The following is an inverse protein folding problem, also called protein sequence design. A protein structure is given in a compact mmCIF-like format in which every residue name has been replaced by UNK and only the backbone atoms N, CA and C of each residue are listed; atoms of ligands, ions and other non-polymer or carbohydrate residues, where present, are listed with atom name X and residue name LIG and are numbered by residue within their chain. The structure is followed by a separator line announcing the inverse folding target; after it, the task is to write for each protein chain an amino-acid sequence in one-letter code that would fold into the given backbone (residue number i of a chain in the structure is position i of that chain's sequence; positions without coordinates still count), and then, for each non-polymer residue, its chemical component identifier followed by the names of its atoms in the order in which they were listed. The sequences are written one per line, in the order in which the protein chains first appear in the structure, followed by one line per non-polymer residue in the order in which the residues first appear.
data_IF_727541041046
#
_entry.id   IF_727541041046
#
_cell.length_a   1.000
_cell.length_b   1.000
_cell.length_c   1.000
_cell.angle_alpha   90.00
_cell.angle_beta   90.00
_cell.angle_gamma   90.00
#
_symmetry.space_group_name_H-M   'P 1'
#
loop_
_entity.id
_entity.type
_entity.pdbx_description
1 polymer ?
#
# COMPACT_ATOMS: atom_id res chain seq x y z
N UNK A 1 28.10 -42.23 1.24
CA UNK A 1 28.13 -41.07 -0.18
C UNK A 1 27.26 -39.51 0.66
N UNK A 2 28.34 -38.80 1.32
CA UNK A 2 27.87 -37.81 2.05
C UNK A 2 27.14 -36.28 0.91
N UNK A 3 26.17 -35.82 0.71
CA UNK A 3 25.43 -34.79 -0.08
C UNK A 3 26.80 -33.77 -0.01
N UNK A 4 27.26 -32.87 -0.47
CA UNK A 4 28.38 -31.64 -0.45
C UNK A 4 27.17 -30.44 -0.15
N UNK A 5 26.99 -29.80 1.00
CA UNK A 5 26.21 -28.96 1.30
C UNK A 5 27.17 -27.97 0.11
N UNK A 6 26.74 -27.41 -0.85
CA UNK A 6 26.84 -25.98 -1.88
C UNK A 6 27.42 -24.69 -0.27
N UNK A 7 28.69 -23.88 -0.61
CA UNK A 7 28.74 -22.81 0.37
C UNK A 7 27.25 -22.00 -0.16
N UNK A 8 26.93 -21.69 1.32
CA UNK A 8 26.02 -20.53 1.07
C UNK A 8 26.60 -19.12 0.42
N UNK A 9 25.85 -19.00 -0.48
CA UNK A 9 26.26 -17.64 -1.29
C UNK A 9 25.46 -16.41 -0.91
N UNK A 10 26.38 -15.03 -0.13
CA UNK A 10 25.72 -14.26 0.18
C UNK A 10 24.84 -14.27 0.48
N UNK A 11 24.76 -13.91 1.80
CA UNK A 11 22.95 -13.96 3.15
C UNK A 11 21.81 -13.05 1.70
N UNK A 12 21.02 -14.01 1.41
CA UNK A 12 19.54 -13.10 0.65
C UNK A 12 19.35 -12.94 1.76
N UNK A 13 19.04 -11.51 2.17
CA UNK A 13 18.43 -10.40 2.31
C UNK A 13 16.99 -10.42 2.80
N UNK A 14 16.76 -11.25 3.98
CA UNK A 14 15.20 -12.13 4.49
C UNK A 14 14.28 -10.69 4.70
N UNK A 15 13.55 -10.18 3.70
CA UNK A 15 12.81 -9.05 3.59
C UNK A 15 11.65 -9.48 4.57
N UNK A 16 11.86 -9.53 6.03
CA UNK A 16 10.39 -9.26 6.82
C UNK A 16 9.31 -8.40 6.22
N UNK A 17 8.05 -9.20 6.22
CA UNK A 17 6.60 -8.78 5.92
C UNK A 17 5.49 -8.57 7.14
N UNK A 18 4.90 -7.78 7.23
CA UNK A 18 3.58 -8.13 8.64
C UNK A 18 2.64 -9.11 7.98
N UNK A 19 2.17 -9.42 6.69
CA UNK A 19 1.47 -9.74 6.15
C UNK A 19 1.59 -11.39 6.67
N UNK A 20 3.52 -11.64 6.74
CA UNK A 20 3.21 -13.09 7.31
C UNK A 20 2.63 -13.41 8.45
N UNK A 21 2.11 -13.04 9.20
CA UNK A 21 1.37 -13.08 10.43
C UNK A 21 0.12 -13.14 10.08
N UNK A 22 -0.47 -12.46 9.01
CA UNK A 22 -2.07 -12.82 8.52
C UNK A 22 -1.92 -14.31 7.66
N UNK A 23 -0.55 -14.40 6.94
CA UNK A 23 -0.86 -15.83 6.47
C UNK A 23 -0.63 -17.06 7.22
N UNK A 24 0.14 -16.85 8.53
CA UNK A 24 -0.26 -17.84 9.90
C UNK A 24 -1.77 -17.97 10.49
N UNK A 25 -2.00 -16.68 10.86
CA UNK A 25 -3.65 -16.69 11.41
C UNK A 25 -5.00 -17.51 10.09
N UNK A 26 -4.33 -17.19 8.88
CA UNK A 26 -5.47 -17.48 7.83
C UNK A 26 -5.40 -19.58 7.85
N UNK A 27 -3.75 -19.09 7.56
CA UNK A 27 -3.31 -21.46 7.81
C UNK A 27 -4.10 -22.22 9.03
N UNK A 28 -4.42 -21.19 9.99
CA UNK A 28 -4.74 -21.72 11.98
C UNK A 28 -6.13 -21.66 12.07
N UNK A 29 -6.76 -20.68 11.26
CA UNK A 29 -8.00 -20.14 11.90
C UNK A 29 -9.20 -20.45 10.89
N UNK A 30 -8.69 -20.65 9.49
CA UNK A 30 -9.17 -21.33 8.42
C UNK A 30 -8.86 -22.73 7.89
N UNK A 31 -8.09 -23.64 8.65
CA UNK A 31 -8.17 -24.99 8.14
C UNK A 31 -8.21 -25.37 6.86
N UNK A 32 -7.68 -24.67 5.96
CA UNK A 32 -8.05 -25.42 4.01
C UNK A 32 -9.73 -24.71 4.40
N UNK A 33 -10.61 -23.97 5.09
CA UNK A 33 -12.41 -23.66 4.96
C UNK A 33 -12.26 -22.97 3.32
N UNK A 34 -11.07 -22.40 3.03
CA UNK A 34 -11.31 -20.97 2.14
C UNK A 34 -9.71 -20.92 1.87
N UNK A 35 -9.48 -20.10 0.34
CA UNK A 35 -8.52 -20.08 -0.29
C UNK A 35 -8.03 -18.38 0.03
N UNK A 36 -6.83 -18.44 -0.23
CA UNK A 36 -6.12 -17.02 0.56
C UNK A 36 -6.06 -16.50 -0.87
N UNK A 37 -6.37 -15.32 -0.97
CA UNK A 37 -5.78 -13.75 -2.02
C UNK A 37 -5.10 -13.15 -1.54
N UNK A 38 -4.15 -13.04 -2.07
CA UNK A 38 -2.66 -11.72 -1.58
C UNK A 38 -2.95 -11.29 -2.99
N UNK A 39 -3.65 -9.63 -2.13
CA UNK A 39 -3.66 -8.78 -3.76
C UNK A 39 -2.78 -7.83 -3.27
N UNK A 40 -2.29 -6.35 -4.47
CA UNK A 40 -1.70 -5.52 -4.06
C UNK A 40 -0.97 -4.91 -4.99
N UNK A 41 -0.23 -3.84 -5.78
CA UNK A 41 0.16 -3.61 -6.65
C UNK A 41 1.42 -4.08 -6.76
N UNK A 42 1.71 -4.02 -8.31
CA UNK A 42 2.98 -4.99 -8.81
C UNK A 42 4.38 -4.77 -8.06
N UNK A 43 5.22 -5.53 -7.74
CA UNK A 43 6.53 -5.56 -7.13
C UNK A 43 6.67 -5.38 -6.02
N UNK A 44 5.76 -5.71 -5.28
CA UNK A 44 5.81 -5.62 -3.55
C UNK A 44 6.07 -6.49 -3.07
N UNK A 45 6.52 -7.57 -3.19
CA UNK A 45 6.88 -8.77 -2.90
C UNK A 45 6.36 -10.05 -2.84
N UNK A 46 4.86 -10.19 -3.34
CA UNK A 46 3.48 -10.89 -3.00
C UNK A 46 3.86 -12.64 -3.53
N UNK A 47 4.64 -12.63 -4.28
CA UNK A 47 4.93 -13.83 -4.70
C UNK A 47 6.04 -14.60 -3.78
N UNK A 48 6.91 -13.65 -3.52
CA UNK A 48 8.57 -13.73 -2.63
C UNK A 48 7.49 -14.57 -0.96
N UNK A 49 6.82 -13.91 -0.53
CA UNK A 49 6.34 -14.07 0.83
C UNK A 49 5.65 -15.05 0.82
N UNK A 50 4.68 -15.57 -0.13
CA UNK A 50 3.96 -16.76 -0.45
C UNK A 50 4.64 -17.44 -0.65
N UNK A 51 5.70 -17.81 -1.51
CA UNK A 51 6.68 -18.87 -1.54
C UNK A 51 7.82 -19.23 -0.09
N UNK A 52 8.02 -18.22 0.55
CA UNK A 52 8.48 -18.23 1.82
C UNK A 52 7.83 -18.55 3.03
N UNK A 53 6.46 -18.39 2.40
CA UNK A 53 5.60 -18.85 3.97
C UNK A 53 5.43 -20.42 3.79
N UNK A 54 5.47 -20.79 2.12
CA UNK A 54 5.17 -22.23 1.77
C UNK A 54 6.10 -23.05 2.14
N UNK A 55 7.33 -22.94 2.15
CA UNK A 55 9.41 -23.18 2.47
C UNK A 55 9.07 -23.70 3.54
N UNK A 56 8.72 -22.40 5.08
CA UNK A 56 8.50 -22.80 6.23
C UNK A 56 7.42 -23.25 6.90
N UNK A 57 6.03 -23.19 6.13
CA UNK A 57 5.02 -23.95 6.99
C UNK A 57 4.39 -25.31 5.88
N UNK A 58 5.14 -25.97 5.26
CA UNK A 58 4.32 -27.30 4.47
C UNK A 58 5.61 -27.73 4.34
N UNK A 59 5.10 -29.04 4.06
CA UNK A 59 6.16 -30.51 4.02
C UNK A 59 5.99 -30.13 2.43
N UNK A 60 5.58 -29.80 1.49
CA UNK A 60 5.45 -29.42 0.52
C UNK A 60 4.61 -28.69 -0.02
N UNK A 61 5.23 -27.80 -1.30
CA UNK A 61 4.51 -26.68 -2.29
C UNK A 61 4.46 -27.19 -3.39
N UNK A 62 3.64 -26.30 -4.52
CA UNK A 62 3.11 -26.16 -6.03
C UNK A 62 3.30 -24.88 -6.43
N UNK A 63 4.13 -24.29 -6.87
CA UNK A 63 3.81 -22.58 -7.02
C UNK A 63 3.73 -22.73 -8.70
N UNK A 64 2.94 -22.11 -9.26
CA UNK A 64 2.43 -22.35 -10.58
C UNK A 64 2.07 -20.48 -11.00
N UNK A 65 3.37 -20.31 -11.53
CA UNK A 65 3.73 -18.63 -11.80
C UNK A 65 2.71 -19.27 -13.46
N UNK A 66 1.32 -18.17 -13.50
CA UNK A 66 1.06 -17.78 -14.90
C UNK A 66 1.42 -17.04 -16.19
N UNK A 67 2.32 -16.14 -15.49
CA UNK A 67 3.31 -15.61 -16.31
C UNK A 67 3.79 -16.78 -17.23
N UNK A 68 4.38 -17.66 -16.53
CA UNK A 68 5.34 -18.96 -17.46
C UNK A 68 4.67 -20.27 -17.15
N UNK A 69 4.00 -20.35 -16.87
CA UNK A 69 2.58 -21.82 -17.21
C UNK A 69 2.49 -21.90 -18.37
N UNK A 70 2.90 -23.54 -18.85
CA UNK A 70 2.57 -23.76 -20.34
C UNK A 70 0.97 -23.86 -20.58
N UNK A 71 0.73 -24.11 -21.78
CA UNK A 71 -1.16 -24.05 -22.25
C UNK A 71 -1.71 -25.11 -21.65
N UNK A 72 -1.14 -26.02 -21.86
CA UNK A 72 -1.29 -27.48 -21.15
C UNK A 72 -2.06 -27.05 -19.90
N UNK A 73 -0.84 -26.84 -18.59
CA UNK A 73 -1.34 -26.82 -17.34
C UNK A 73 -2.53 -25.74 -17.27
N UNK A 74 -2.65 -24.94 -18.06
CA UNK A 74 -3.81 -23.74 -17.81
C UNK A 74 -4.92 -24.53 -17.79
N UNK A 75 -4.80 -25.34 -19.35
CA UNK A 75 -6.22 -26.52 -19.69
C UNK A 75 -6.69 -27.38 -19.03
N UNK A 76 -5.73 -27.85 -18.23
CA UNK A 76 -6.09 -28.79 -17.10
C UNK A 76 -7.06 -28.26 -16.26
N UNK A 77 -7.28 -26.74 -15.64
CA UNK A 77 -8.21 -26.41 -14.99
C UNK A 77 -9.41 -26.24 -15.88
N UNK A 78 -9.20 -26.24 -16.79
CA UNK A 78 -11.11 -26.76 -17.69
C UNK A 78 -11.37 -28.13 -17.57
N UNK A 79 -10.12 -28.94 -17.80
CA UNK A 79 -10.37 -30.74 -18.21
C UNK A 79 -10.56 -31.06 -17.51
N UNK A 80 -10.17 -30.99 -16.30
CA UNK A 80 -10.54 -31.72 -14.82
C UNK A 80 -10.48 -31.20 -13.74
N UNK A 81 -11.98 -30.33 -13.80
CA UNK A 81 -12.66 -29.78 -12.60
C UNK A 81 -13.41 -31.20 -11.58
N UNK A 82 -13.65 -32.07 -13.02
CA UNK A 82 -15.04 -32.99 -12.19
C UNK A 82 -13.58 -34.67 -11.75
N UNK A 83 -12.63 -34.13 -11.99
CA UNK A 83 -11.72 -35.35 -11.85
C UNK A 83 -10.41 -34.85 -10.81
N UNK A 84 -10.32 -34.42 -9.67
CA UNK A 84 -9.36 -33.60 -9.05
C UNK A 84 -8.22 -34.70 -8.92
N UNK A 85 -8.15 -35.60 -9.10
CA UNK A 85 -7.64 -36.78 -8.56
C UNK A 85 -6.67 -36.75 -9.77
N UNK A 86 -7.04 -36.56 -11.07
CA UNK A 86 -6.58 -36.65 -12.44
C UNK A 86 -5.56 -35.31 -12.15
N UNK A 87 -6.24 -33.97 -11.87
CA UNK A 87 -5.58 -32.79 -11.87
C UNK A 87 -4.17 -32.97 -11.22
N UNK A 88 -4.20 -32.99 -10.07
CA UNK A 88 -3.16 -33.53 -9.04
C UNK A 88 -2.14 -34.30 -9.53
N UNK A 89 -2.82 -35.37 -9.77
CA UNK A 89 -1.30 -36.45 -10.03
C UNK A 89 -0.41 -35.70 -11.27
N UNK A 90 -0.91 -34.48 -12.38
CA UNK A 90 -0.53 -34.10 -13.06
C UNK A 90 -0.12 -33.17 -13.03
N UNK A 91 -0.30 -32.34 -12.05
CA UNK A 91 0.48 -31.11 -11.42
C UNK A 91 1.31 -32.10 -10.27
N UNK A 92 1.44 -32.89 -9.52
CA UNK A 92 2.60 -33.70 -8.91
C UNK A 92 3.47 -33.98 -10.02
N UNK A 93 3.27 -34.73 -11.25
CA UNK A 93 4.29 -35.17 -12.20
C UNK A 93 4.80 -33.99 -12.80
N UNK A 94 4.22 -32.73 -13.10
CA UNK A 94 4.67 -32.06 -13.75
C UNK A 94 5.85 -31.53 -12.99
N UNK A 95 5.32 -30.51 -11.82
CA UNK A 95 6.23 -29.74 -11.01
C UNK A 95 7.56 -30.74 -10.23
N UNK A 96 7.31 -32.04 -10.64
CA UNK A 96 7.82 -33.11 -9.24
C UNK A 96 7.70 -33.02 -8.10
N UNK A 97 6.44 -32.68 -7.58
CA UNK A 97 6.33 -32.61 -6.31
C UNK A 97 5.38 -33.49 -5.57
N UNK A 98 5.71 -34.00 -4.53
CA UNK A 98 4.85 -35.04 -3.97
C UNK A 98 3.84 -34.43 -3.17
N UNK A 99 2.49 -34.39 -3.12
CA UNK A 99 1.53 -34.02 -2.69
C UNK A 99 1.44 -34.19 -1.25
N UNK A 100 0.81 -33.83 -0.03
CA UNK A 100 0.70 -34.69 1.29
C UNK A 100 -1.08 -33.86 1.56
N UNK A 101 -2.31 -34.70 1.92
CA UNK A 101 -3.26 -33.97 2.43
C UNK A 101 -2.67 -33.41 3.51
N UNK A 102 -3.58 -32.32 3.75
CA UNK A 102 -3.38 -30.77 4.77
C UNK A 102 -2.06 -30.34 4.74
N UNK A 103 -1.18 -31.01 4.13
CA UNK A 103 0.14 -30.53 4.71
C UNK A 103 1.24 -29.69 3.34
N UNK A 104 -0.03 -29.80 2.14
CA UNK A 104 0.84 -29.48 0.98
C UNK A 104 0.21 -28.04 0.46
N UNK A 105 0.94 -26.78 0.35
CA UNK A 105 0.40 -25.42 -0.06
C UNK A 105 0.42 -25.66 -1.62
N UNK A 106 -0.84 -25.26 -2.65
CA UNK A 106 -1.04 -25.16 -4.20
C UNK A 106 -1.13 -22.91 -3.98
N UNK A 107 -0.06 -22.98 -4.69
CA UNK A 107 0.19 -21.29 -4.89
C UNK A 107 0.04 -20.79 -6.60
N UNK A 108 -1.34 -20.32 -6.70
CA UNK A 108 -1.64 -20.09 -7.90
C UNK A 108 -0.91 -18.16 -8.06
N UNK A 109 -0.13 -18.05 -8.74
CA UNK A 109 0.66 -17.09 -8.56
C UNK A 109 0.40 -16.00 -10.51
N UNK A 110 -0.09 -14.89 -9.97
CA UNK A 110 -0.50 -14.20 -10.61
C UNK A 110 -1.59 -14.40 -11.59
N UNK A 111 -2.67 -14.67 -10.70
CA UNK A 111 -4.17 -15.60 -11.21
C UNK A 111 -4.97 -14.58 -12.14
N UNK A 112 -4.94 -13.79 -12.18
CA UNK A 112 -5.38 -12.60 -13.41
C UNK A 112 -5.32 -13.07 -14.73
N UNK A 113 -4.34 -14.24 -15.09
CA UNK A 113 -3.71 -14.72 -16.20
C UNK A 113 -4.67 -15.86 -16.34
N UNK A 114 -5.24 -16.60 -15.31
CA UNK A 114 -5.61 -17.85 -15.68
C UNK A 114 -7.20 -17.65 -15.03
N UNK A 115 -8.09 -16.77 -15.49
CA UNK A 115 -9.67 -16.70 -14.94
C UNK A 115 -9.76 -18.21 -14.70
N UNK A 116 -9.73 -19.25 -15.40
CA UNK A 116 -10.51 -20.57 -15.03
C UNK A 116 -9.64 -21.06 -14.06
N UNK A 117 -8.72 -20.90 -13.55
CA UNK A 117 -8.16 -21.61 -12.17
C UNK A 117 -8.60 -20.47 -11.06
N UNK A 118 -9.00 -19.16 -11.23
CA UNK A 118 -9.65 -18.56 -10.13
C UNK A 118 -10.91 -19.21 -10.13
N UNK A 119 -11.90 -19.51 -11.04
CA UNK A 119 -13.23 -20.19 -10.81
C UNK A 119 -13.20 -21.49 -10.14
N UNK A 120 -11.63 -22.35 -10.39
CA UNK A 120 -11.99 -23.77 -9.41
C UNK A 120 -11.40 -23.45 -8.47
N UNK A 121 -11.31 -22.28 -8.13
CA UNK A 121 -10.64 -22.40 -6.12
C UNK A 121 -12.40 -22.92 -5.43
N UNK A 122 -13.49 -22.38 -5.92
CA UNK A 122 -14.63 -23.22 -5.17
C UNK A 122 -14.68 -25.05 -5.20
N UNK A 123 -13.82 -25.40 -6.11
CA UNK A 123 -14.12 -27.12 -6.26
C UNK A 123 -12.80 -27.64 -5.60
N UNK A 124 -11.54 -26.77 -5.53
CA UNK A 124 -10.22 -27.14 -5.01
C UNK A 124 -10.70 -27.07 -3.40
N UNK A 125 -11.47 -25.63 -2.87
CA UNK A 125 -11.38 -26.03 -1.78
C UNK A 125 -12.33 -26.77 -0.90
N UNK A 126 -13.64 -27.18 -1.76
CA UNK A 126 -14.16 -28.22 -1.47
C UNK A 126 -14.07 -29.50 -1.58
N UNK A 127 -12.41 -29.97 -1.92
CA UNK A 127 -12.17 -30.93 -1.87
C UNK A 127 -11.11 -31.35 -0.68
N UNK A 128 -10.80 -30.17 0.21
CA UNK A 128 -10.54 -29.96 1.32
C UNK A 128 -8.37 -30.94 1.67
N UNK A 129 -8.46 -31.26 0.42
CA UNK A 129 -6.85 -32.14 0.56
C UNK A 129 -5.49 -31.61 0.95
N UNK A 130 -5.69 -29.93 -0.06
CA UNK A 130 -4.89 -29.48 0.25
C UNK A 130 -5.02 -27.44 0.60
N UNK A 131 -4.27 -26.86 0.56
CA UNK A 131 -4.21 -25.20 1.32
C UNK A 131 -4.32 -24.54 -0.21
N UNK A 132 -5.02 -23.66 -0.54
CA UNK A 132 -4.64 -22.22 -1.86
C UNK A 132 -4.19 -21.09 -1.22
N UNK A 133 -3.40 -20.79 -1.92
CA UNK A 133 -2.76 -19.58 -2.03
C UNK A 133 -2.73 -18.46 -3.61
N UNK A 134 -3.36 -18.05 -3.74
CA UNK A 134 -3.98 -16.82 -4.92
C UNK A 134 -2.92 -15.33 -5.00
N UNK A 135 -2.40 -15.38 -5.39
CA UNK A 135 -1.72 -14.24 -5.70
C UNK A 135 -1.82 -13.03 -7.05
N UNK A 136 -2.28 -12.18 -6.88
CA UNK A 136 -2.23 -11.35 -8.20
C UNK A 136 -2.25 -9.69 -8.51
N UNK A 137 -2.19 -9.15 -8.98
CA UNK A 137 -1.91 -7.71 -9.41
C UNK A 137 -3.35 -7.15 -10.13
N UNK A 138 -3.90 -6.34 -10.15
CA UNK A 138 -5.07 -6.16 -11.04
C UNK A 138 -6.02 -6.97 -11.14
N UNK A 139 -6.27 -7.86 -10.07
CA UNK A 139 -6.79 -9.11 -10.14
C UNK A 139 -8.78 -8.40 -10.26
N UNK A 140 -9.21 -7.38 -9.28
CA UNK A 140 -10.12 -6.75 -9.59
C UNK A 140 -10.71 -6.02 -10.80
N UNK A 141 -9.49 -5.83 -12.09
CA UNK A 141 -10.22 -4.75 -12.86
C UNK A 141 -11.09 -5.77 -13.94
N UNK A 142 -11.99 -5.02 -14.09
CA UNK A 142 -13.23 -5.51 -15.02
C UNK A 142 -12.74 -6.62 -16.41
N UNK A 143 -11.52 -6.45 -17.28
CA UNK A 143 -10.68 -7.22 -18.16
C UNK A 143 -10.25 -8.54 -17.56
N UNK A 144 -10.12 -8.58 -16.11
CA UNK A 144 -9.67 -10.02 -15.59
C UNK A 144 -10.58 -10.99 -14.88
N UNK A 145 -11.62 -9.99 -14.76
CA UNK A 145 -12.70 -10.85 -13.81
C UNK A 145 -13.63 -10.97 -15.18
N UNK A 146 -13.64 -10.69 -16.40
CA UNK A 146 -14.82 -11.07 -17.12
C UNK A 146 -14.91 -12.69 -17.20
N UNK A 147 -16.02 -12.63 -17.66
CA UNK A 147 -16.87 -14.29 -18.20
C UNK A 147 -16.70 -15.44 -16.65
N UNK A 148 -16.07 -14.93 -15.73
CA UNK A 148 -16.09 -16.05 -14.45
C UNK A 148 -17.00 -15.77 -12.97
N UNK A 149 -17.70 -16.60 -12.85
CA UNK A 149 -18.18 -16.29 -11.44
C UNK A 149 -16.83 -16.39 -10.13
N UNK A 150 -16.90 -15.30 -9.43
CA UNK A 150 -15.60 -15.12 -8.51
C UNK A 150 -16.41 -16.08 -7.31
N UNK A 151 -15.49 -17.01 -6.68
CA UNK A 151 -15.61 -17.83 -5.63
C UNK A 151 -15.64 -17.19 -4.28
N UNK A 152 -16.97 -18.25 -3.91
CA UNK A 152 -17.16 -17.79 -2.25
C UNK A 152 -16.29 -17.79 -1.44
N UNK A 153 -15.42 -18.59 -1.96
CA UNK A 153 -14.59 -19.65 -1.23
C UNK A 153 -13.44 -18.87 -0.86
N UNK A 154 -12.82 -18.02 -1.59
CA UNK A 154 -11.86 -16.96 -1.31
C UNK A 154 -11.93 -16.24 -0.39
N UNK A 155 -10.98 -15.68 0.25
CA UNK A 155 -10.74 -14.50 1.07
C UNK A 155 -9.42 -13.85 0.87
N UNK A 156 -9.95 -12.28 0.70
CA UNK A 156 -9.01 -11.15 0.24
C UNK A 156 -8.05 -10.63 1.54
N UNK A 157 -6.48 -10.35 1.34
CA UNK A 157 -5.93 -9.70 2.30
C UNK A 157 -5.01 -8.67 0.98
N UNK A 158 -5.11 -7.66 1.79
CA UNK A 158 -4.01 -6.61 1.19
C UNK A 158 -2.75 -6.67 1.51
N UNK A 159 -1.79 -6.56 0.57
CA UNK A 159 -0.29 -6.26 0.61
C UNK A 159 -0.07 -4.79 -0.13
N UNK A 160 0.66 -3.58 0.87
CA UNK A 160 1.32 -2.59 0.63
C UNK A 160 2.73 -2.99 0.07
N UNK A 161 2.96 -1.68 -0.46
CA UNK A 161 4.49 -1.14 -0.44
C UNK A 161 5.21 -1.56 1.44
N UNK A 162 6.45 -1.88 1.68
CA UNK A 162 7.49 -1.78 2.86
C UNK A 162 6.60 -0.54 3.81
N UNK A 163 6.14 -0.73 4.40
CA UNK A 163 6.11 0.36 5.42
C UNK A 163 7.00 0.57 6.50
N UNK A 164 7.38 1.75 7.35
CA UNK A 164 8.41 2.15 8.14
C UNK A 164 8.38 1.17 9.12
N UNK A 165 7.45 0.08 9.71
CA UNK A 165 8.66 -0.57 10.46
C UNK A 165 9.32 -1.84 9.73
N UNK A 166 8.51 -2.51 8.52
CA UNK A 166 9.47 -3.25 7.62
C UNK A 166 10.93 -2.83 7.17
N UNK A 167 10.66 -1.41 6.59
CA UNK A 167 11.93 -0.42 6.33
C UNK A 167 12.96 -0.29 7.49
N UNK A 168 12.35 -0.43 8.94
CA UNK A 168 13.46 -0.38 10.01
C UNK A 168 13.90 -2.18 9.79
N UNK A 169 13.28 -3.01 10.05
CA UNK A 169 13.40 -4.93 10.07
C UNK A 169 14.16 -5.21 9.17
N UNK A 170 14.15 -3.93 7.43
CA UNK A 170 15.28 -3.80 6.53
C UNK A 170 16.53 -3.44 6.41
N UNK A 171 16.70 -2.47 7.50
CA UNK A 171 17.84 -1.81 7.70
C UNK A 171 18.49 -2.38 9.17
N UNK A 172 17.56 -3.18 9.46
CA UNK A 172 18.66 -3.79 10.90
C UNK A 172 18.19 -2.62 12.10
N UNK A 173 17.21 -1.95 12.39
CA UNK A 173 17.08 -0.94 13.38
C UNK A 173 15.46 -1.58 13.89
N UNK A 174 15.30 -3.05 14.14
CA UNK A 174 14.09 -3.23 14.25
C UNK A 174 13.64 -2.75 16.25
N UNK A 175 14.63 -2.81 16.89
CA UNK A 175 14.29 -1.99 18.38
C UNK A 175 14.36 -0.37 18.05
N UNK A 176 13.47 0.01 17.34
CA UNK A 176 13.91 1.58 17.21
C UNK A 176 12.26 1.40 17.21
N UNK A 177 11.48 0.76 16.59
CA UNK A 177 9.66 0.56 16.23
C UNK A 177 8.91 0.87 17.52
N UNK A 178 9.84 0.05 18.65
CA UNK A 178 9.10 -1.18 19.78
C UNK A 178 9.44 0.11 20.74
N UNK A 179 10.82 1.33 20.53
CA UNK A 179 11.04 2.57 21.39
C UNK A 179 9.47 3.30 20.85
N UNK A 180 9.30 3.36 19.74
CA UNK A 180 8.51 4.43 19.24
C UNK A 180 6.86 3.95 19.76
N UNK A 181 6.66 3.06 19.61
CA UNK A 181 5.41 2.32 19.71
C UNK A 181 5.31 2.60 21.34
N UNK A 182 6.40 2.38 22.50
CA UNK A 182 6.33 2.41 23.71
C UNK A 182 5.87 3.71 24.01
N UNK A 183 6.66 5.14 23.66
CA UNK A 183 6.18 6.37 24.07
C UNK A 183 5.48 6.82 23.23
N UNK A 184 4.83 6.18 22.32
CA UNK A 184 3.31 6.26 21.73
C UNK A 184 2.15 6.14 22.70
N UNK A 185 2.24 4.90 23.24
CA UNK A 185 1.17 4.34 24.40
C UNK A 185 1.38 5.27 25.47
N UNK A 186 2.72 5.49 25.72
CA UNK A 186 2.76 6.34 27.32
C UNK A 186 2.61 7.29 26.98
N UNK A 187 2.23 8.09 25.74
CA UNK A 187 2.24 9.58 25.61
C UNK A 187 3.43 10.15 26.56
N UNK A 188 4.52 9.87 25.88
CA UNK A 188 5.63 10.54 26.49
C UNK A 188 6.77 10.89 24.90
N UNK A 189 7.40 12.21 25.24
CA UNK A 189 8.27 12.47 24.17
C UNK A 189 9.59 11.58 23.96
N UNK A 190 10.11 11.21 22.86
CA UNK A 190 10.98 10.29 22.90
C UNK A 190 12.24 11.06 23.29
N UNK A 191 12.51 12.28 23.43
CA UNK A 191 13.85 13.12 24.09
C UNK A 191 14.51 12.94 22.79
N UNK A 192 15.25 13.93 22.67
CA UNK A 192 16.46 14.68 21.43
C UNK A 192 17.07 13.79 20.82
N UNK A 193 17.69 12.96 21.69
CA UNK A 193 18.93 11.94 21.09
C UNK A 193 17.85 11.18 20.04
N UNK A 194 16.73 9.78 20.35
CA UNK A 194 15.91 9.18 19.71
C UNK A 194 15.00 9.70 18.75
N UNK A 195 14.35 11.09 18.92
CA UNK A 195 13.98 11.56 18.35
C UNK A 195 14.63 11.89 17.22
N UNK A 196 15.63 12.47 16.94
CA UNK A 196 16.55 12.61 16.26
C UNK A 196 16.69 11.22 14.96
N UNK A 197 17.37 10.15 15.74
CA UNK A 197 17.22 9.31 15.19
C UNK A 197 16.01 8.57 14.07
N UNK A 198 15.05 8.42 15.30
CA UNK A 198 13.56 7.82 14.41
C UNK A 198 13.34 8.98 13.28
N UNK A 199 13.32 10.63 13.38
CA UNK A 199 13.44 11.38 12.41
C UNK A 199 13.95 11.20 11.08
N UNK A 200 15.48 10.60 11.48
CA UNK A 200 16.94 10.58 10.10
C UNK A 200 16.05 9.24 9.41
N UNK A 201 15.89 8.28 10.26
CA UNK A 201 15.08 6.98 9.84
C UNK A 201 13.94 7.02 9.02
N UNK A 202 13.22 8.25 9.20
CA UNK A 202 11.87 8.04 8.77
C UNK A 202 12.08 9.02 7.35
N UNK A 203 13.18 10.03 7.61
CA UNK A 203 13.10 10.75 6.36
C UNK A 203 14.19 9.80 5.03
N UNK A 204 15.32 8.82 5.83
CA UNK A 204 15.48 7.78 4.71
C UNK A 204 14.23 7.32 3.89
N UNK A 205 13.61 6.52 4.92
CA UNK A 205 12.56 5.38 4.36
C UNK A 205 11.36 6.58 3.30
N UNK A 206 10.98 7.87 3.68
CA UNK A 206 10.58 8.36 2.37
C UNK A 206 11.45 8.48 1.49
N UNK A 207 12.14 8.72 1.47
CA UNK A 207 13.33 8.77 0.06
C UNK A 207 13.42 7.34 -0.97
N UNK A 208 13.70 6.55 -0.12
CA UNK A 208 13.78 5.30 -0.24
C UNK A 208 12.79 4.63 -1.23
N UNK A 209 11.38 4.72 -0.43
CA UNK A 209 10.16 4.05 -0.32
C UNK A 209 10.03 2.74 0.02
N UNK A 210 9.18 2.19 0.27
CA UNK A 210 8.59 0.92 0.53
C UNK A 210 8.34 0.04 -0.65
N UNK A 211 9.10 0.12 -1.70
CA UNK A 211 9.61 -0.92 -2.61
C UNK A 211 10.52 -1.98 -2.58
N UNK A 212 9.77 -3.44 -2.49
CA UNK A 212 11.42 -4.37 -1.83
C UNK A 212 12.71 -3.79 -2.70
N UNK A 213 12.53 -4.15 -3.77
CA UNK A 213 13.95 -3.65 -4.84
C UNK A 213 14.44 -2.41 -4.79
N UNK A 214 13.87 -1.28 -4.13
CA UNK A 214 14.78 -0.13 -3.67
C UNK A 214 15.22 -0.29 -2.11
N UNK A 215 14.12 -0.79 -1.49
CA UNK A 215 15.02 -0.96 -0.38
C UNK A 215 16.11 -1.92 -0.06
N UNK A 216 15.57 -3.08 -0.71
CA UNK A 216 17.14 -3.74 -1.01
C UNK A 216 17.82 -3.28 -1.85
N UNK A 217 18.22 -2.72 -2.76
CA UNK A 217 19.56 -1.64 -3.38
C UNK A 217 19.63 -0.76 -2.28
N UNK A 218 19.23 -0.36 -1.40
CA UNK A 218 19.71 0.71 -0.64
C UNK A 218 20.59 -0.16 0.45
N UNK A 219 20.04 -1.07 1.24
CA UNK A 219 20.47 -1.84 2.17
C UNK A 219 21.81 -2.22 1.65
N UNK A 220 21.95 -3.10 0.10
CA UNK A 220 22.98 -3.95 -0.39
C UNK A 220 24.21 -2.67 -0.81
N UNK A 221 24.24 -1.28 -1.52
CA UNK A 221 24.57 -0.28 -1.99
C UNK A 221 24.68 1.00 -1.11
N UNK A 222 24.13 1.11 -0.23
CA UNK A 222 23.92 2.86 0.06
C UNK A 222 23.52 4.03 -0.86
N UNK A 223 23.80 3.84 -2.33
CA UNK A 223 23.63 4.15 -3.22
C UNK A 223 22.54 4.66 -3.90
N UNK A 224 22.21 5.96 -3.68
CA UNK A 224 20.65 6.67 -4.06
C UNK A 224 20.45 6.65 -5.54
N UNK A 225 21.82 6.76 -5.99
CA UNK A 225 21.67 6.04 -7.94
C UNK A 225 20.78 4.77 -8.43
N UNK A 226 21.49 3.91 -7.71
CA UNK A 226 21.30 2.99 -7.40
C UNK A 226 19.71 2.29 -7.28
N UNK A 227 18.97 2.92 -6.44
CA UNK A 227 17.70 3.13 -5.42
C UNK A 227 16.98 3.94 -6.67
N UNK A 228 17.53 4.74 -6.97
CA UNK A 228 16.49 5.86 -8.21
C UNK A 228 16.24 4.65 -9.27
N UNK A 229 17.34 3.96 -9.92
CA UNK A 229 16.65 3.13 -11.09
C UNK A 229 15.79 2.29 -10.99
N UNK A 230 16.27 1.47 -9.66
CA UNK A 230 15.14 0.26 -9.37
C UNK A 230 13.76 1.29 -9.35
N UNK A 231 13.82 2.15 -8.57
CA UNK A 231 11.95 2.78 -8.27
C UNK A 231 11.67 3.44 -10.07
N UNK A 232 12.62 3.91 -10.96
CA UNK A 232 11.87 4.15 -12.30
C UNK A 232 11.95 2.60 -13.13
N UNK A 233 12.41 1.75 -12.78
CA UNK A 233 12.10 0.19 -13.31
C UNK A 233 10.34 -0.29 -12.91
N UNK A 234 10.04 0.42 -11.92
CA UNK A 234 8.76 0.01 -11.21
C UNK A 234 7.50 0.99 -11.76
N UNK A 235 7.91 2.18 -12.26
CA UNK A 235 7.62 3.12 -13.07
C UNK A 235 7.27 2.71 -13.83
N UNK A 236 8.20 2.54 -14.73
CA UNK A 236 7.60 2.10 -15.90
C UNK A 236 6.81 0.95 -16.28
N UNK A 237 6.91 -0.31 -15.31
CA UNK A 237 5.93 -1.59 -15.48
C UNK A 237 4.96 -0.46 -14.85
N UNK A 238 4.44 0.04 -13.88
CA UNK A 238 3.38 1.07 -13.86
C UNK A 238 2.61 1.31 -15.35
N UNK A 239 3.39 1.84 -15.88
CA UNK A 239 2.92 2.50 -17.45
C UNK A 239 2.66 1.62 -18.19
N UNK A 240 3.00 0.55 -18.35
CA UNK A 240 3.31 -0.96 -19.51
C UNK A 240 1.68 -1.36 -18.82
N UNK A 241 1.64 -1.80 -17.70
CA UNK A 241 0.38 -2.17 -17.41
C UNK A 241 -0.75 -0.88 -17.67
N UNK A 242 -0.83 0.37 -17.49
CA UNK A 242 -1.96 1.12 -18.01
C UNK A 242 -2.29 0.98 -19.55
N UNK A 243 -1.32 0.80 -20.40
CA UNK A 243 -1.20 0.59 -21.82
C UNK A 243 -1.71 -0.75 -21.79
N UNK A 244 -1.30 -2.17 -21.71
CA UNK A 244 -2.00 -3.38 -21.50
C UNK A 244 -3.02 -3.36 -20.99
N UNK A 245 -3.65 -3.07 -19.80
CA UNK A 245 -4.73 -3.59 -18.99
C UNK A 245 -5.65 -2.17 -19.09
N UNK A 246 -5.38 -0.92 -19.09
CA UNK A 246 -6.70 -0.42 -19.15
C UNK A 246 -7.10 0.07 -20.42
N UNK A 247 -7.41 -0.21 -21.43
CA UNK A 247 -8.00 -0.56 -22.92
C UNK A 247 -8.15 0.92 -23.32
N UNK A 248 -9.38 1.30 -23.61
CA UNK A 248 -9.91 2.41 -24.46
C UNK A 248 -9.62 3.68 -23.24
N UNK A 249 -9.40 3.22 -21.96
CA UNK A 249 -8.97 4.51 -20.76
C UNK A 249 -7.76 4.80 -20.70
N UNK A 250 -7.05 4.13 -21.29
CA UNK A 250 -5.49 4.01 -20.61
C UNK A 250 -4.42 5.13 -20.78
N UNK A 251 -5.17 6.59 -21.78
CA UNK A 251 -4.66 7.94 -22.28
C UNK A 251 -5.06 8.57 -20.81
N UNK A 252 -6.60 8.53 -20.31
CA UNK A 252 -7.12 9.46 -19.43
C UNK A 252 -6.27 8.40 -18.14
N UNK A 253 -5.66 7.49 -17.96
CA UNK A 253 -5.31 7.14 -16.97
C UNK A 253 -3.83 7.48 -16.83
N UNK A 254 -2.60 7.46 -17.85
CA UNK A 254 -1.45 7.99 -18.12
C UNK A 254 -2.03 9.43 -17.69
N UNK A 255 -3.03 10.57 -18.47
CA UNK A 255 -3.08 11.48 -17.85
C UNK A 255 -3.31 12.26 -16.68
N UNK A 256 -4.04 11.13 -15.60
CA UNK A 256 -4.33 11.37 -14.28
C UNK A 256 -2.86 10.85 -13.36
N UNK A 257 -2.85 10.29 -13.86
CA UNK A 257 -0.98 9.12 -13.28
C UNK A 257 -0.05 10.17 -13.19
N UNK A 258 0.22 11.36 -14.23
CA UNK A 258 1.20 11.94 -14.51
C UNK A 258 1.23 12.98 -14.49
N UNK A 259 -0.16 13.43 -13.78
CA UNK A 259 -0.80 14.99 -12.66
C UNK A 259 -0.12 14.46 -12.06
N UNK A 260 -0.19 13.57 -11.30
CA UNK A 260 -0.19 13.51 -9.82
C UNK A 260 0.91 14.16 -9.10
N UNK A 261 2.22 14.00 -9.30
CA UNK A 261 3.13 15.40 -8.59
C UNK A 261 2.46 16.59 -8.86
N UNK A 262 2.64 16.94 -9.93
CA UNK A 262 1.75 18.49 -10.15
C UNK A 262 0.80 18.92 -9.30
N UNK A 263 -0.35 17.90 -8.95
CA UNK A 263 -1.21 18.39 -8.28
C UNK A 263 -0.83 18.60 -6.93
N UNK A 264 -0.15 17.32 -6.29
CA UNK A 264 0.74 17.31 -5.21
C UNK A 264 1.09 18.50 -4.79
N UNK A 265 1.85 19.06 -5.50
CA UNK A 265 2.68 20.43 -5.18
C UNK A 265 1.89 21.60 -4.95
N UNK A 266 0.87 21.73 -5.69
CA UNK A 266 0.04 23.26 -5.10
C UNK A 266 -0.22 22.99 -3.74
N UNK A 267 -0.60 24.27 -2.83
CA UNK A 267 -0.80 24.33 -1.68
C UNK A 267 -2.30 23.62 -1.65
N UNK A 268 -3.39 24.19 -2.41
CA UNK A 268 -4.17 23.25 -2.11
C UNK A 268 -4.07 21.45 -2.74
N UNK A 269 -4.06 20.75 -2.46
CA UNK A 269 -3.81 19.35 -2.78
C UNK A 269 -4.83 18.60 -3.33
N UNK A 270 -6.01 19.31 -3.69
CA UNK A 270 -7.46 18.30 -4.49
C UNK A 270 -7.11 18.61 -5.59
N UNK A 271 -7.52 17.30 -6.19
CA UNK A 271 -7.15 17.23 -7.83
C UNK A 271 -8.19 17.77 -8.68
N UNK A 272 -7.22 19.00 -9.55
CA UNK A 272 -7.87 19.69 -10.82
C UNK A 272 -8.12 19.30 -11.68
N UNK A 273 -9.27 18.33 -12.15
CA UNK A 273 -9.50 17.80 -13.60
C UNK A 273 -9.36 18.73 -14.56
N UNK A 274 -9.25 20.26 -14.55
CA UNK A 274 -9.13 21.51 -15.50
C UNK A 274 -7.85 21.13 -15.84
N UNK A 275 -6.57 21.00 -15.19
CA UNK A 275 -5.47 20.67 -15.56
C UNK A 275 -5.52 19.70 -16.59
N UNK A 276 -6.36 18.59 -17.07
CA UNK A 276 -6.65 17.34 -17.85
C UNK A 276 -6.81 17.49 -18.96
N UNK A 277 -8.12 18.61 -18.88
CA UNK A 277 -8.51 19.28 -20.23
C UNK A 277 -9.50 20.53 -19.32
N UNK A 278 -9.11 21.45 -20.37
CA UNK A 278 -10.53 22.91 -19.91
C UNK A 278 -12.01 21.93 -19.58
N UNK A 279 -12.64 21.69 -19.10
CA UNK A 279 -13.98 21.79 -18.66
C UNK A 279 -14.40 20.53 -18.00
N UNK A 280 -13.06 19.50 -18.11
CA UNK A 280 -13.24 17.77 -17.87
C UNK A 280 -14.56 18.48 -16.40
N UNK A 281 -15.26 16.92 -16.41
CA UNK A 281 -16.15 16.52 -15.04
C UNK A 281 -15.54 15.30 -15.10
N UNK A 282 -16.04 14.97 -13.33
CA UNK A 282 -15.69 13.93 -13.01
C UNK A 282 -15.99 13.02 -13.86
N UNK A 283 -17.23 12.58 -13.93
CA UNK A 283 -18.06 11.49 -14.64
C UNK A 283 -17.30 11.06 -15.97
N UNK A 284 -16.30 11.79 -16.27
CA UNK A 284 -15.56 11.43 -17.48
C UNK A 284 -14.56 10.96 -17.38
N UNK A 285 -13.57 10.60 -16.08
CA UNK A 285 -12.85 10.85 -15.86
C UNK A 285 -12.52 9.51 -14.38
N UNK A 286 -13.99 9.07 -14.21
CA UNK A 286 -13.66 8.67 -12.66
C UNK A 286 -13.41 7.11 -12.99
N UNK A 287 -14.15 6.51 -14.64
CA UNK A 287 -13.29 5.05 -14.37
C UNK A 287 -11.71 5.07 -14.41
N UNK A 288 -10.71 6.00 -15.10
CA UNK A 288 -9.81 6.16 -15.03
C UNK A 288 -8.97 6.46 -13.43
N UNK A 289 -9.66 6.82 -12.59
CA UNK A 289 -9.55 7.08 -11.20
C UNK A 289 -9.24 6.11 -10.38
N UNK A 290 -10.93 4.95 -10.77
CA UNK A 290 -11.36 3.34 -10.42
C UNK A 290 -9.92 2.61 -10.68
N UNK A 291 -9.76 2.74 -11.99
CA UNK A 291 -8.87 1.93 -12.25
C UNK A 291 -7.09 2.06 -11.27
N UNK A 292 -7.07 3.35 -11.67
CA UNK A 292 -5.09 3.30 -11.05
C UNK A 292 -5.84 2.95 -8.94
N UNK A 293 -6.51 2.85 -8.43
CA UNK A 293 -7.02 2.55 -7.22
C UNK A 293 -7.04 1.21 -6.99
N UNK A 294 -7.68 0.38 -8.08
CA UNK A 294 -7.89 -1.34 -8.23
C UNK A 294 -6.17 -1.34 -8.35
N UNK A 295 -5.68 -1.11 -9.55
CA UNK A 295 -4.18 -1.34 -9.44
C UNK A 295 -3.56 -0.89 -8.27
N UNK A 296 -3.68 -0.36 -7.02
CA UNK A 296 -3.53 -0.10 -6.01
C UNK A 296 -1.58 0.77 -6.54
N UNK A 297 -1.73 1.84 -7.56
CA UNK A 297 -1.01 2.49 -7.38
C UNK A 297 -0.91 3.74 -7.05
N UNK A 298 -2.34 4.15 -6.54
CA UNK A 298 -2.48 5.31 -5.63
C UNK A 298 -3.27 4.94 -4.62
N UNK A 299 -3.63 5.72 -3.95
CA UNK A 299 -4.28 5.82 -2.30
C UNK A 299 -4.74 7.55 -2.82
N UNK A 300 -6.41 6.97 -2.70
CA UNK A 300 -7.54 8.24 -2.76
C UNK A 300 -8.27 8.66 -1.61
N UNK A 301 -7.85 9.81 -1.26
CA UNK A 301 -8.27 10.75 -0.32
C UNK A 301 -10.00 11.47 -0.83
N UNK A 302 -10.92 10.77 -0.32
CA UNK A 302 -12.40 11.73 -0.92
C UNK A 302 -12.54 12.83 0.18
N UNK A 303 -13.63 13.34 -0.45
CA UNK A 303 -13.94 14.68 0.90
C UNK A 303 -15.07 14.12 1.80
N UNK A 304 -15.14 14.31 2.25
CA UNK A 304 -16.35 13.74 3.87
C UNK A 304 -16.96 15.07 4.14
N UNK A 305 -18.11 15.43 3.04
CA UNK A 305 -19.29 16.47 3.18
C UNK A 305 -19.82 17.09 4.58
N UNK A 306 -19.84 16.19 5.54
CA UNK A 306 -20.26 16.13 7.04
C UNK A 306 -19.48 15.32 7.62
N UNK A 307 -18.02 15.54 7.83
CA UNK A 307 -17.32 15.13 8.90
C UNK A 307 -18.20 14.27 10.37
N UNK A 308 -19.20 13.62 10.48
CA UNK A 308 -19.85 12.78 11.40
C UNK A 308 -19.69 11.38 11.47
N UNK A 309 -20.12 11.05 11.83
CA UNK A 309 -20.29 9.22 12.21
C UNK A 309 -20.44 8.48 10.74
N UNK A 310 -19.49 7.76 10.53
CA UNK A 310 -20.08 7.27 8.82
C UNK A 310 -19.60 7.85 7.93
N UNK A 311 -18.17 8.52 7.88
CA UNK A 311 -17.90 9.59 6.63
C UNK A 311 -17.83 8.94 5.36
N UNK A 312 -18.21 7.67 5.38
CA UNK A 312 -18.23 6.43 3.62
C UNK A 312 -19.98 7.56 3.47
N UNK A 313 -20.45 7.61 4.76
CA UNK A 313 -21.89 7.98 4.26
C UNK A 313 -21.93 9.51 3.24
N UNK A 314 -21.08 10.14 3.86
CA UNK A 314 -21.06 11.51 3.19
C UNK A 314 -20.06 11.86 2.18
N UNK A 315 -19.24 10.87 1.56
CA UNK A 315 -18.31 10.75 0.48
C UNK A 315 -18.46 11.34 -0.47
N UNK A 316 -18.21 12.79 -0.77
CA UNK A 316 -18.10 13.23 -2.13
C UNK A 316 -17.01 12.56 -3.06
N UNK A 317 -17.28 12.11 -4.16
CA UNK A 317 -16.81 11.34 -4.87
C UNK A 317 -15.64 12.27 -6.26
N UNK A 318 -16.56 13.61 -6.11
CA UNK A 318 -15.76 14.19 -7.46
C UNK A 318 -15.06 15.70 -6.74
N UNK A 319 -15.05 15.17 -5.42
CA UNK A 319 -13.48 16.08 -4.47
C UNK A 319 -12.74 15.12 -4.20
N UNK A 320 -11.43 14.74 -4.47
CA UNK A 320 -10.43 14.20 -4.27
C UNK A 320 -8.68 14.60 -4.03
N UNK A 321 -8.68 14.18 -3.23
CA UNK A 321 -6.93 14.08 -3.21
C UNK A 321 -6.47 12.56 -3.86
N UNK A 322 -5.53 12.84 -4.54
CA UNK A 322 -4.73 11.33 -5.36
C UNK A 322 -3.46 11.46 -4.87
N UNK A 323 -3.03 10.21 -3.85
CA UNK A 323 -1.75 9.83 -3.73
C UNK A 323 -1.19 8.80 -4.21
N UNK A 324 0.94 8.97 -4.41
CA UNK A 324 1.26 7.92 -4.86
C UNK A 324 0.97 7.10 -3.84
N UNK A 325 1.18 5.43 -3.95
CA UNK A 325 0.98 4.66 -3.18
C UNK A 325 2.20 4.15 -2.11
N UNK A 326 3.52 4.83 -3.02
CA UNK A 326 4.92 4.85 -2.65
C UNK A 326 5.53 6.33 -2.56
N UNK A 327 6.20 6.77 -1.46
CA UNK A 327 6.74 8.29 -1.50
C UNK A 327 7.56 8.12 -2.17
N UNK A 328 8.41 6.90 -1.99
CA UNK A 328 10.15 7.33 -3.15
C UNK A 328 9.63 7.30 -4.26
N UNK A 329 8.76 6.45 -4.84
CA UNK A 329 8.57 6.46 -6.23
C UNK A 329 7.67 8.01 -6.75
N UNK A 330 6.98 8.28 -5.65
CA UNK A 330 6.64 9.74 -6.09
C UNK A 330 7.57 10.78 -5.80
N UNK A 331 8.99 10.56 -5.81
CA UNK A 331 10.03 11.56 -5.69
C UNK A 331 10.74 11.32 -7.26
N UNK A 332 10.97 9.86 -7.34
CA UNK A 332 11.51 9.58 -9.11
C UNK A 332 10.46 9.81 -10.02
N UNK A 333 9.31 9.72 -9.88
CA UNK A 333 8.13 10.47 -10.75
C UNK A 333 8.17 12.22 -10.52
N UNK A 334 8.26 12.58 -9.66
CA UNK A 334 8.43 14.03 -9.45
C UNK A 334 9.85 14.36 -10.26
N UNK A 335 10.84 14.13 -10.66
CA UNK A 335 12.23 14.12 -10.84
C UNK A 335 12.25 13.55 -12.14
N UNK A 336 11.28 12.91 -13.20
CA UNK A 336 11.85 13.08 -14.13
C UNK A 336 12.53 13.77 -15.44
N UNK A 337 12.61 15.22 -15.15
CA UNK A 337 12.98 15.35 -16.50
C UNK A 337 14.12 14.94 -17.04
N UNK A 338 14.84 14.13 -16.38
CA UNK A 338 16.64 14.24 -16.96
C UNK A 338 17.00 12.59 -16.97
N UNK A 339 15.75 11.62 -16.69
CA UNK A 339 15.85 10.40 -16.18
C UNK A 339 16.62 10.17 -15.41
N UNK A 340 17.14 10.78 -14.34
CA UNK A 340 17.60 10.40 -13.07
C UNK A 340 17.59 12.16 -11.90
N UNK A 341 17.09 11.27 -10.61
CA UNK A 341 17.41 12.21 -9.35
C UNK A 341 18.33 12.54 -9.19
N UNK A 342 20.11 13.26 -9.39
CA UNK A 342 20.47 13.37 -8.82
C UNK A 342 21.01 13.21 -7.32
N UNK A 343 21.96 12.51 -6.80
CA UNK A 343 22.56 12.09 -5.60
C UNK A 343 22.42 13.66 -4.45
N UNK A 344 22.61 14.84 -5.38
CA UNK A 344 22.37 15.99 -4.64
C UNK A 344 21.26 15.80 -4.12
N UNK A 345 20.25 15.48 -5.13
CA UNK A 345 18.23 15.84 -4.68
C UNK A 345 18.48 15.02 -3.30
N UNK A 346 18.70 13.61 -3.44
CA UNK A 346 18.20 12.92 -2.18
C UNK A 346 18.92 13.51 -0.93
N UNK A 347 20.27 14.10 -0.95
CA UNK A 347 21.20 14.30 0.05
C UNK A 347 20.28 15.57 0.91
N UNK A 348 19.85 16.84 -0.34
CA UNK A 348 19.15 17.87 0.12
C UNK A 348 17.61 17.00 0.77
N UNK A 349 17.17 16.40 0.10
CA UNK A 349 15.79 15.67 0.79
C UNK A 349 16.01 15.30 1.95
N UNK A 350 17.17 14.52 1.84
CA UNK A 350 17.48 13.89 3.48
C UNK A 350 18.11 14.59 4.78
N UNK A 351 18.50 15.92 4.69
CA UNK A 351 18.89 16.91 5.21
C UNK A 351 17.27 17.92 5.50
N UNK A 352 16.51 17.64 5.02
CA UNK A 352 15.57 18.80 5.49
C UNK A 352 15.96 20.06 4.18
N UNK A 353 17.00 19.97 3.50
CA UNK A 353 17.42 21.35 2.47
C UNK A 353 17.00 21.81 1.50
N UNK A 354 15.80 20.87 1.04
CA UNK A 354 15.09 20.93 -0.23
C UNK A 354 13.56 21.77 0.34
N UNK A 355 14.21 23.17 -0.17
CA UNK A 355 12.84 24.23 0.39
C UNK A 355 11.57 24.34 -0.72
N UNK A 356 11.50 23.36 -1.68
CA UNK A 356 10.54 23.39 -2.36
C UNK A 356 9.79 21.63 -2.04
N UNK A 357 8.42 21.91 -1.93
CA UNK A 357 7.73 20.69 -2.30
C UNK A 357 7.88 20.16 -1.00
N UNK A 358 8.31 19.67 0.09
CA UNK A 358 8.35 19.42 1.29
C UNK A 358 6.74 18.56 1.79
N UNK A 359 6.03 19.83 1.79
CA UNK A 359 4.64 19.51 2.01
C UNK A 359 4.07 18.13 1.13
N UNK A 360 4.09 18.15 0.08
CA UNK A 360 3.37 17.20 -1.04
C UNK A 360 4.11 15.73 -0.69
N UNK A 361 5.68 15.91 0.25
CA UNK A 361 5.93 14.17 0.35
C UNK A 361 5.80 13.85 1.53
N UNK A 362 5.82 15.02 2.34
CA UNK A 362 5.18 14.69 4.31
C UNK A 362 3.60 13.90 3.79
N UNK A 363 2.67 14.87 3.29
CA UNK A 363 1.57 14.21 3.37
C UNK A 363 1.09 13.74 2.37
N UNK A 364 1.97 12.89 1.52
CA UNK A 364 2.11 11.78 0.86
C UNK A 364 2.48 10.44 1.58
N UNK A 365 3.62 10.73 2.43
CA UNK A 365 3.65 9.42 3.40
C UNK A 365 2.95 9.26 4.83
N UNK A 366 2.46 10.32 4.71
CA UNK A 366 1.06 10.26 6.01
C UNK A 366 -0.16 9.56 5.64
N UNK A 367 -0.82 9.67 3.84
CA UNK A 367 -1.45 8.98 3.51
C UNK A 367 -0.87 7.31 3.18
N UNK A 368 0.20 7.76 2.76
CA UNK A 368 0.74 5.79 2.77
C UNK A 368 0.58 5.12 3.84
N UNK A 369 1.45 5.72 5.11
CA UNK A 369 1.08 4.97 6.47
C UNK A 369 -0.49 4.69 6.57
N UNK A 370 -0.93 5.80 6.74
CA UNK A 370 -2.23 5.44 6.81
C UNK A 370 -2.92 4.28 6.13
N UNK A 371 -2.87 4.62 4.95
CA UNK A 371 -3.61 2.76 4.18
C UNK A 371 -2.87 2.12 4.88
N UNK A 372 -1.84 1.85 5.24
CA UNK A 372 -1.06 0.51 4.89
C UNK A 372 -1.64 -0.19 6.72
N UNK A 373 -1.92 0.84 7.63
CA UNK A 373 -2.52 0.51 8.45
C UNK A 373 -3.68 0.02 8.79
N UNK A 374 -4.54 0.20 7.29
CA UNK A 374 -5.90 -0.42 7.04
C UNK A 374 -6.92 0.14 7.20
N UNK A 375 -6.34 2.00 6.78
CA UNK A 375 -7.16 3.32 7.55
C UNK A 375 -8.17 3.36 5.67
N UNK A 376 -9.21 3.82 5.64
CA UNK A 376 -10.07 4.69 4.52
C UNK A 376 -9.66 5.82 4.99
N UNK A 377 -9.03 6.60 3.88
CA UNK A 377 -8.75 7.84 3.65
C UNK A 377 -9.72 8.95 3.05
N UNK A 378 -9.84 9.79 4.02
CA UNK A 378 -11.15 10.94 4.02
C UNK A 378 -10.27 12.02 4.69
N UNK A 379 -11.07 13.22 3.77
CA UNK A 379 -10.27 14.68 4.51
C UNK A 379 -11.65 15.55 4.44
N UNK A 380 -11.75 16.70 5.01
CA UNK A 380 -12.50 17.81 4.75
C UNK A 380 -12.17 19.21 3.89
N UNK A 381 -13.36 19.62 3.40
CA UNK A 381 -12.59 20.84 2.89
C UNK A 381 -13.92 21.02 2.14
N UNK A 382 -14.54 22.92 2.76
CA UNK A 382 -15.10 23.54 2.40
C UNK A 382 -14.71 24.87 1.71
N UNK A 383 -15.31 25.32 0.65
CA UNK A 383 -14.66 26.49 -0.09
C UNK A 383 -16.14 27.36 0.25
N UNK A 384 -15.35 28.45 0.72
CA UNK A 384 -16.63 29.49 1.24
C UNK A 384 -15.93 31.36 1.34
N UNK A 385 -16.76 31.98 0.48
CA UNK A 385 -16.79 33.73 0.73
C UNK A 385 -16.05 33.66 1.93
N UNK A 386 -17.17 33.36 3.00
CA UNK A 386 -16.71 34.34 4.28
C UNK A 386 -15.37 33.17 5.00
N UNK A 387 -14.93 33.77 5.65
CA UNK A 387 -13.33 32.94 6.19
C UNK A 387 -13.62 32.56 6.77
N UNK A 388 -14.47 32.88 8.12
CA UNK A 388 -15.10 31.63 9.14
C UNK A 388 -15.35 30.27 8.48
N UNK A 389 -16.04 29.95 7.52
CA UNK A 389 -16.36 28.77 7.15
C UNK A 389 -15.52 27.88 5.99
N UNK A 390 -14.44 28.80 5.75
CA UNK A 390 -13.37 28.30 4.78
C UNK A 390 -12.41 27.43 6.01
N UNK A 391 -12.46 25.92 5.50
CA UNK A 391 -11.56 25.40 6.29
C UNK A 391 -11.30 24.22 4.83
N UNK A 392 -9.81 23.23 5.82
CA UNK A 392 -9.64 22.67 5.11
C UNK A 392 -9.21 21.60 6.35
N UNK A 393 -9.10 20.26 6.41
CA UNK A 393 -8.54 19.29 7.45
C UNK A 393 -8.02 18.05 6.28
N UNK A 394 -6.53 17.80 6.62
CA UNK A 394 -5.63 17.20 5.46
C UNK A 394 -6.34 15.58 5.79
N UNK A 395 -6.53 15.34 6.95
CA UNK A 395 -7.47 13.73 7.08
C UNK A 395 -8.55 13.79 8.28
N UNK A 396 -9.09 12.88 7.49
CA UNK A 396 -10.05 12.28 8.86
C UNK A 396 -10.22 10.94 9.17
N UNK A 397 -10.32 10.68 10.68
CA UNK A 397 -9.92 8.74 10.85
C UNK A 397 -10.84 8.74 11.47
N UNK A 398 -11.77 7.62 11.10
CA UNK A 398 -12.96 6.87 11.74
C UNK A 398 -12.45 6.03 12.94
N UNK A 399 -12.43 5.85 13.71
CA UNK A 399 -12.07 4.71 15.14
C UNK A 399 -12.84 3.33 14.50
N UNK A 400 -12.00 2.21 14.85
CA UNK A 400 -12.37 0.97 14.60
C UNK A 400 -13.84 0.27 15.44
N UNK A 401 -13.92 1.29 16.83
CA UNK A 401 -15.22 0.98 17.15
C UNK A 401 -15.78 1.71 17.50
N UNK A 402 -16.99 2.09 17.02
CA UNK A 402 -17.92 3.16 17.19
C UNK A 402 -18.89 3.31 18.59
N UNK A 403 -18.06 4.03 19.45
CA UNK A 403 -19.24 3.32 21.15
C UNK A 403 -19.63 4.22 21.35
N UNK A 404 -19.33 5.83 21.04
CA UNK A 404 -20.28 7.16 21.17
C UNK A 404 -20.10 7.96 19.76
N UNK A 405 -20.66 9.15 19.77
CA UNK A 405 -20.96 10.00 18.57
C UNK A 405 -19.19 10.88 18.47
N UNK A 406 -18.39 10.77 19.53
CA UNK A 406 -17.19 11.61 19.39
C UNK A 406 -15.89 10.06 19.11
N UNK A 407 -16.32 10.19 17.51
CA UNK A 407 -15.79 8.55 16.91
C UNK A 407 -14.67 9.27 15.52
N UNK A 408 -14.59 10.43 14.94
CA UNK A 408 -13.75 11.04 14.19
C UNK A 408 -12.54 11.72 14.78
N UNK A 409 -11.23 11.42 14.12
CA UNK A 409 -10.32 12.08 14.61
C UNK A 409 -9.86 12.82 13.37
N UNK A 410 -9.56 14.19 13.46
CA UNK A 410 -9.43 15.46 12.64
C UNK A 410 -7.90 15.21 12.55
N UNK A 411 -7.51 15.26 11.31
CA UNK A 411 -5.35 15.12 11.75
C UNK A 411 -4.80 16.49 10.69
N UNK A 412 -4.12 17.49 11.12
CA UNK A 412 -3.58 18.32 10.35
C UNK A 412 -1.92 17.30 10.18
N UNK A 413 -1.18 18.20 9.12
CA UNK A 413 0.11 17.93 8.50
C UNK A 413 0.51 18.94 8.42
N UNK A 414 1.79 19.14 9.15
CA UNK A 414 2.64 20.24 9.13
C UNK A 414 4.20 20.07 8.46
N UNK A 415 4.74 20.54 7.17
CA UNK A 415 6.05 20.03 7.31
C UNK A 415 6.87 21.55 7.96
N UNK A 416 6.10 22.50 8.17
CA UNK A 416 7.35 23.41 8.58
C UNK A 416 7.50 24.14 10.04
N UNK A 417 7.92 24.72 10.68
CA UNK A 417 7.99 24.96 12.24
C UNK A 417 6.96 25.91 12.17
N UNK A 418 6.57 26.93 11.45
CA UNK A 418 5.91 28.22 11.72
C UNK A 418 4.33 27.70 11.04
N UNK A 419 2.95 27.57 11.39
CA UNK A 419 2.08 27.03 11.08
C UNK A 419 0.87 27.54 11.92
N UNK A 420 -0.03 27.55 11.17
CA UNK A 420 -1.68 27.96 11.91
C UNK A 420 -2.51 26.78 11.57
N UNK A 421 -3.67 26.62 13.34
CA UNK A 421 -4.04 25.77 13.21
C UNK A 421 -5.75 26.01 13.11
N UNK A 422 -5.67 27.44 12.26
CA UNK A 422 -7.50 27.99 12.18
C UNK A 422 -8.33 27.34 11.86
N UNK A 423 -7.79 25.81 10.78
CA UNK A 423 -8.51 25.24 10.24
C UNK A 423 -9.14 24.47 11.51
N UNK A 424 -8.55 24.23 11.86
CA UNK A 424 -8.35 22.73 13.17
C UNK A 424 -9.39 23.01 14.14
N UNK A 425 -9.30 24.52 14.79
CA UNK A 425 -9.59 25.07 15.38
C UNK A 425 -11.40 25.21 14.93
N UNK A 426 -11.57 25.71 13.71
CA UNK A 426 -12.92 25.83 13.42
C UNK A 426 -13.18 24.48 13.03
N UNK A 427 -12.87 23.63 12.69
CA UNK A 427 -13.56 22.24 12.84
C UNK A 427 -13.71 21.34 13.75
N UNK A 428 -12.93 21.77 15.17
CA UNK A 428 -13.63 21.55 15.93
C UNK A 428 -14.98 22.29 16.82
N UNK A 429 -14.75 23.38 16.72
CA UNK A 429 -15.89 24.35 16.77
C UNK A 429 -17.23 23.87 16.53
N UNK A 430 -17.12 23.51 15.03
CA UNK A 430 -18.22 23.06 14.24
C UNK A 430 -18.76 21.89 13.91
N UNK A 431 -17.64 20.91 14.26
CA UNK A 431 -17.94 19.50 14.08
C UNK A 431 -17.85 18.50 16.07
N UNK A 432 -17.41 19.53 17.03
CA UNK A 432 -16.50 18.84 18.15
C UNK A 432 -17.63 18.02 18.72
N UNK A 433 -18.93 17.95 18.80
CA UNK A 433 -19.87 16.49 19.18
C UNK A 433 -19.14 15.16 18.39
N UNK A 434 -18.69 15.29 17.21
CA UNK A 434 -18.38 14.20 16.50
C UNK A 434 -17.00 13.76 16.55
N UNK A 435 -15.83 14.50 16.61
CA UNK A 435 -14.50 14.62 17.09
C UNK A 435 -14.03 14.34 18.33
N UNK A 436 -12.95 13.34 18.32
CA UNK A 436 -12.00 13.26 19.11
C UNK A 436 -11.12 14.01 19.33
N UNK A 437 -10.00 13.50 20.14
CA UNK A 437 -8.62 14.77 19.95
C UNK A 437 -8.27 14.58 18.75
N UNK A 438 -8.03 16.37 18.59
CA UNK A 438 -7.24 16.78 17.30
C UNK A 438 -5.98 16.53 17.25
N UNK A 439 -5.11 16.05 16.20
CA UNK A 439 -4.33 15.28 16.21
C UNK A 439 -3.29 16.03 15.18
N UNK A 440 -2.30 16.70 15.54
CA UNK A 440 -1.36 17.57 15.00
C UNK A 440 -0.28 16.46 14.16
N UNK A 441 0.15 16.19 13.21
CA UNK A 441 1.62 15.57 12.39
C UNK A 441 2.65 16.43 12.17
N UNK A 442 3.76 16.45 12.90
CA UNK A 442 5.01 17.47 12.58
C UNK A 442 5.99 16.80 12.63
N UNK A 443 7.37 17.88 12.77
CA UNK A 443 8.54 17.65 12.72
C UNK A 443 9.11 17.60 13.88
N UNK A 444 8.33 18.31 14.92
CA UNK A 444 9.07 17.97 16.59
C UNK A 444 8.76 16.67 17.24
N UNK A 445 9.07 16.41 18.40
CA UNK A 445 8.98 15.66 19.28
C UNK A 445 7.13 15.50 19.96
N UNK A 446 6.76 14.46 20.50
CA UNK A 446 5.60 14.51 20.93
C UNK A 446 5.11 15.70 22.15
N UNK A 447 4.27 16.23 21.81
CA UNK A 447 3.76 16.92 22.86
C UNK A 447 1.65 16.92 23.18
N UNK A 448 1.71 17.56 24.26
CA UNK A 448 -0.32 17.91 24.58
C UNK A 448 0.13 19.23 24.30
N UNK A 449 -0.62 20.29 24.09
CA UNK A 449 -0.90 21.66 24.42
C UNK A 449 -2.64 22.10 23.75
N UNK A 450 -3.11 22.66 24.98
CA UNK A 450 -4.43 23.50 23.98
C UNK A 450 -5.68 21.72 23.86
N UNK A 451 -5.48 21.18 24.75
CA UNK A 451 -6.16 19.66 24.52
C UNK A 451 -5.84 19.48 22.82
N UNK A 452 -4.81 19.61 22.26
CA UNK A 452 -4.15 18.89 20.62
C UNK A 452 -2.88 17.73 20.77
N UNK A 453 -2.81 17.21 20.71
CA UNK A 453 -2.27 15.81 20.58
C UNK A 453 -1.06 16.35 19.31
N UNK A 454 0.15 16.63 19.70
CA UNK A 454 1.38 16.71 18.67
C UNK A 454 1.87 15.29 18.60
N UNK A 455 2.21 15.00 17.18
CA UNK A 455 2.71 13.46 17.27
C UNK A 455 3.78 14.14 16.23
N UNK A 456 4.91 13.55 16.26
CA UNK A 456 6.15 12.89 15.35
C UNK A 456 6.02 12.32 14.02
N UNK A 457 6.39 12.86 12.94
CA UNK A 457 5.45 12.01 11.60
C UNK A 457 6.15 10.53 11.59
N UNK A 458 7.13 10.35 12.66
CA UNK A 458 7.28 8.76 12.31
C UNK A 458 6.25 8.10 13.17
N UNK A 459 5.45 8.26 14.05
CA UNK A 459 4.33 7.93 14.75
C UNK A 459 2.93 7.79 13.90
N UNK A 460 2.86 8.22 12.71
CA UNK A 460 2.03 8.38 11.40
C UNK A 460 0.95 6.60 11.78
N UNK A 461 2.04 5.71 11.15
CA UNK A 461 2.09 4.03 11.51
C UNK A 461 1.05 3.72 12.52
N UNK A 462 0.75 4.71 13.84
CA UNK A 462 -0.19 3.99 15.24
C UNK A 462 -1.55 4.67 15.15
N UNK A 463 -1.80 5.63 13.92
CA UNK A 463 -3.17 6.73 14.39
C UNK A 463 -3.97 5.27 13.79
#
# INVERSE_FOLDING_TARGET
MEAQKSPKGADDIIMKRKIYQQLLDWKEKRNGEVALLVEGARRIGKSYIVEEFAKNEYESYILIDFNKAPQMVRDWFDLYLEDLDTLFLYLSQHYKVRLHERKSLIILDEIQLCPRARAAIKFLVADRRYDYIETGSLVSIKKNTQGIVLPSEERSIQMYPMDFEEFLWATGNDMLMDLIRKMYVERKPMGQAFHRQAMDAFRLYMIVGGMPQAVKKYVETKDFDAVDAAKRDVLTIYRNDIFNYAGEIADKVVSIFDQIPPQLSKHEKKFRLSALRPGAKYRDWDDAFFWLKDARVVNICYNSTEPNIGLKMNEDRTTLKCYMNDTGLLISHAFDEKGIVSSEIYQKLLFGKLEVNEGMLIENIVAQMLTASGNKLFFYSKSSEEAEERMEIDFLLQKDKVTSRHNIRPIEVKSGKNYTLSSLKKCMNKFGEYMTTPTVLHAADYKVEDGITYLPLYMSPLL
#
